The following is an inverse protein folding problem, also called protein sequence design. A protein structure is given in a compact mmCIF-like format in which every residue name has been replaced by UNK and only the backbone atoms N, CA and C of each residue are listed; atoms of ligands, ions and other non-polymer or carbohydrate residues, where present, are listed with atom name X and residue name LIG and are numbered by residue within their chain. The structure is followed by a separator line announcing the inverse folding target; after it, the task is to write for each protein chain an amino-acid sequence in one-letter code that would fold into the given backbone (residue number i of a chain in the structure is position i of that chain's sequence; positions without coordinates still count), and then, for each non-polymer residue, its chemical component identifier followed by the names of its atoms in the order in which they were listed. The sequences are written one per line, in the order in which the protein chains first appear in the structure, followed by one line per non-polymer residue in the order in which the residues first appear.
data_IF_755696337307
#
_entry.id   IF_755696337307
#
_cell.length_a   1.000
_cell.length_b   1.000
_cell.length_c   1.000
_cell.angle_alpha   90.00
_cell.angle_beta   90.00
_cell.angle_gamma   90.00
#
_symmetry.space_group_name_H-M   'P 1'
#
loop_
_entity.id
_entity.type
_entity.pdbx_description
1 polymer ?
#
# COMPACT_ATOMS: atom_id res chain seq x y z
N UNK A 1 -6.24 -19.68 25.87
CA UNK A 1 -5.96 -19.97 24.57
C UNK A 1 -6.27 -19.13 23.68
N UNK A 2 -5.44 -18.03 23.07
CA UNK A 2 -5.49 -17.23 22.03
C UNK A 2 -5.50 -18.21 20.53
N UNK A 3 -6.48 -17.91 20.43
CA UNK A 3 -6.73 -18.68 18.40
C UNK A 3 -5.63 -17.77 17.37
N UNK A 4 -4.95 -18.25 17.45
CA UNK A 4 -3.83 -17.28 15.90
C UNK A 4 -4.45 -17.39 15.00
N UNK A 5 -5.44 -16.46 14.48
CA UNK A 5 -5.93 -16.14 13.45
C UNK A 5 -5.02 -16.11 12.55
N UNK A 6 -4.77 -17.45 11.58
CA UNK A 6 -3.57 -17.40 10.36
C UNK A 6 -4.84 -17.12 9.38
N UNK A 7 -4.71 -16.27 8.88
CA UNK A 7 -5.13 -15.95 7.22
C UNK A 7 -4.80 -16.96 6.64
N UNK A 8 -5.70 -18.36 6.46
CA UNK A 8 -4.94 -19.43 5.22
C UNK A 8 -5.52 -18.20 3.94
N UNK A 9 -4.44 -18.86 3.28
CA UNK A 9 -5.09 -18.89 1.73
C UNK A 9 -5.72 -19.87 1.13
N UNK A 10 -6.51 -19.28 -0.20
CA UNK A 10 -7.11 -20.42 -0.49
C UNK A 10 -6.70 -21.91 -0.21
N UNK A 11 -5.57 -22.10 -0.36
CA UNK A 11 -5.16 -23.52 -0.03
C UNK A 11 -4.88 -24.18 1.64
N UNK A 12 -5.07 -23.19 2.29
CA UNK A 12 -4.63 -23.47 4.04
C UNK A 12 -3.10 -23.15 4.58
N UNK A 13 -2.29 -22.94 3.80
CA UNK A 13 -0.79 -22.24 3.94
C UNK A 13 -0.81 -21.54 4.90
N UNK A 14 -0.33 -21.72 5.85
CA UNK A 14 0.54 -21.00 6.92
C UNK A 14 1.41 -20.03 6.78
N UNK A 15 1.75 -19.06 6.76
CA UNK A 15 2.76 -17.74 6.39
C UNK A 15 3.71 -17.44 7.39
N UNK A 16 4.92 -17.66 7.68
CA UNK A 16 5.50 -17.29 8.64
C UNK A 16 5.66 -15.80 8.68
N UNK A 17 5.74 -14.99 10.08
CA UNK A 17 5.67 -14.30 10.10
C UNK A 17 6.45 -12.69 9.54
N UNK A 18 7.28 -13.50 9.15
CA UNK A 18 8.43 -12.19 9.19
C UNK A 18 8.67 -11.55 7.53
N UNK A 19 7.93 -12.06 7.07
CA UNK A 19 7.64 -11.20 5.30
C UNK A 19 6.64 -9.63 5.30
N UNK A 20 6.48 -9.21 4.69
CA UNK A 20 5.75 -8.39 4.52
C UNK A 20 4.46 -9.13 3.85
N UNK A 21 3.35 -8.81 4.85
CA UNK A 21 2.17 -9.82 4.41
C UNK A 21 1.68 -9.48 3.33
N UNK A 22 1.52 -10.11 2.30
CA UNK A 22 1.30 -9.81 1.40
C UNK A 22 -0.11 -10.76 1.02
N UNK A 23 -1.18 -10.29 0.99
CA UNK A 23 -2.58 -10.75 1.05
C UNK A 23 -3.05 -10.70 -0.65
N UNK A 24 -3.32 -11.93 -1.33
CA UNK A 24 -3.97 -11.91 -1.91
C UNK A 24 -5.32 -11.77 -2.13
N UNK A 25 -5.49 -10.91 -2.87
CA UNK A 25 -7.07 -10.59 -3.21
C UNK A 25 -7.56 -10.90 -4.42
N UNK A 26 -8.33 -12.22 -4.23
CA UNK A 26 -8.82 -13.06 -5.33
C UNK A 26 -9.85 -12.18 -6.47
N UNK A 27 -10.50 -11.52 -5.97
CA UNK A 27 -11.43 -10.22 -6.62
C UNK A 27 -10.59 -9.78 -8.03
N UNK A 28 -9.36 -9.44 -7.47
CA UNK A 28 -8.40 -8.53 -8.62
C UNK A 28 -7.49 -9.45 -9.21
N UNK A 29 -7.07 -10.83 -8.20
CA UNK A 29 -6.38 -11.16 -8.74
C UNK A 29 -4.71 -10.83 -8.73
N UNK A 30 -4.54 -10.09 -7.57
CA UNK A 30 -3.00 -9.84 -7.39
C UNK A 30 -3.08 -9.90 -6.33
N UNK A 31 -1.37 -9.43 -5.88
CA UNK A 31 -0.95 -9.55 -4.14
C UNK A 31 -1.47 -8.03 -4.12
N UNK A 32 -1.54 -7.65 -2.46
CA UNK A 32 -1.35 -6.25 -2.09
C UNK A 32 -0.69 -6.39 -1.05
N UNK A 33 0.68 -5.46 -0.88
CA UNK A 33 1.11 -4.66 0.49
C UNK A 33 0.62 -3.42 1.00
N UNK A 34 -0.02 -4.02 2.18
CA UNK A 34 -0.73 -2.95 3.12
C UNK A 34 0.09 -2.16 4.21
N UNK A 35 -0.04 -0.71 4.46
CA UNK A 35 0.50 0.21 5.61
C UNK A 35 -0.53 0.37 6.86
N UNK A 36 -0.07 0.79 7.74
CA UNK A 36 -1.05 1.05 9.06
C UNK A 36 -1.72 2.49 8.28
N UNK A 37 -3.01 2.76 8.63
CA UNK A 37 -3.70 3.99 8.12
C UNK A 37 -3.45 4.77 9.45
N UNK A 38 -3.24 4.19 10.46
CA UNK A 38 -3.17 5.36 11.69
C UNK A 38 -1.68 4.98 12.47
N UNK A 39 -1.10 6.30 13.07
CA UNK A 39 -0.39 5.90 14.27
C UNK A 39 -0.40 5.55 14.95
N UNK A 40 0.25 3.85 15.36
CA UNK A 40 0.20 2.77 16.64
C UNK A 40 0.78 3.61 17.47
N UNK A 41 0.90 3.60 18.59
CA UNK A 41 1.57 3.41 20.06
C UNK A 41 1.62 2.17 20.73
N UNK A 42 2.38 2.19 21.17
CA UNK A 42 2.36 0.93 22.58
C UNK A 42 1.37 1.32 24.09
N UNK A 43 1.52 0.52 24.51
CA UNK A 43 0.62 0.73 26.16
C UNK A 43 1.39 1.94 26.90
N UNK A 44 2.75 2.60 26.42
CA UNK A 44 3.36 3.82 27.14
C UNK A 44 3.22 5.09 26.22
N UNK A 45 2.05 4.81 25.00
CA UNK A 45 2.14 6.22 24.54
C UNK A 45 3.45 6.28 23.59
N UNK A 46 4.17 5.60 23.13
CA UNK A 46 5.24 5.45 22.45
C UNK A 46 4.64 5.35 20.73
N UNK A 47 5.67 5.90 19.76
CA UNK A 47 4.99 5.33 18.54
C UNK A 47 5.67 3.80 17.84
N UNK A 48 4.72 3.26 17.62
CA UNK A 48 5.47 1.95 17.17
C UNK A 48 5.27 1.72 15.76
N UNK A 49 4.11 2.08 15.07
CA UNK A 49 4.13 2.59 13.74
C UNK A 49 3.61 4.09 13.19
N UNK A 50 4.05 4.64 12.06
CA UNK A 50 3.50 5.92 11.87
C UNK A 50 2.14 5.82 10.66
N UNK A 51 1.11 5.82 10.82
CA UNK A 51 -0.05 6.00 9.96
C UNK A 51 0.73 6.41 8.40
N UNK A 52 0.08 5.82 7.70
CA UNK A 52 0.43 6.45 6.25
C UNK A 52 -0.37 7.25 5.43
N UNK A 53 -1.89 7.27 5.57
CA UNK A 53 -3.29 7.74 5.46
C UNK A 53 -3.01 9.24 5.25
N UNK A 54 -2.02 10.37 5.34
CA UNK A 54 -1.90 11.85 5.10
C UNK A 54 -3.18 12.22 4.69
N UNK A 55 -3.25 12.03 3.68
CA UNK A 55 -4.08 12.74 2.53
C UNK A 55 -5.56 12.52 2.72
N UNK A 56 -6.00 12.40 3.87
CA UNK A 56 -7.70 12.13 4.34
C UNK A 56 -8.29 13.54 3.89
N UNK A 57 -9.40 12.53 3.54
CA UNK A 57 -10.46 13.83 3.34
C UNK A 57 -12.01 13.47 3.99
N UNK A 58 -12.93 14.06 3.82
CA UNK A 58 -14.09 14.03 4.55
C UNK A 58 -14.66 12.20 3.88
N UNK A 59 -14.18 12.42 2.88
CA UNK A 59 -14.68 10.73 2.02
C UNK A 59 -14.12 9.87 3.09
N UNK A 60 -13.10 10.11 3.61
CA UNK A 60 -12.40 8.67 4.23
C UNK A 60 -13.07 8.99 5.63
N UNK A 61 -14.49 8.96 6.12
CA UNK A 61 -15.05 9.15 7.91
C UNK A 61 -15.60 7.68 7.01
N UNK A 62 -16.36 7.31 6.08
CA UNK A 62 -16.85 5.79 5.34
C UNK A 62 -15.72 5.48 5.33
N UNK A 63 -14.72 5.09 4.97
CA UNK A 63 -13.98 4.12 4.98
C UNK A 63 -13.49 2.94 5.42
N UNK A 64 -14.55 2.00 4.15
CA UNK A 64 -14.42 0.11 4.43
C UNK A 64 -13.21 -0.21 5.32
N UNK A 65 -12.05 0.14 5.09
CA UNK A 65 -10.99 0.11 6.13
C UNK A 65 -11.19 0.18 7.59
N UNK A 66 -12.01 1.54 8.09
CA UNK A 66 -12.18 1.82 9.39
C UNK A 66 -12.98 0.91 9.88
N UNK A 67 -14.16 0.63 9.67
CA UNK A 67 -15.04 -0.66 9.64
C UNK A 67 -13.97 -1.81 10.39
N UNK A 68 -13.59 -2.28 9.17
CA UNK A 68 -12.41 -3.33 9.76
C UNK A 68 -11.55 -2.92 11.16
N UNK A 69 -11.25 -1.79 11.21
CA UNK A 69 -10.47 -1.32 12.29
C UNK A 69 -10.86 -1.73 13.66
N UNK A 70 -12.36 -0.72 13.35
CA UNK A 70 -13.02 -1.21 14.94
C UNK A 70 -13.52 -2.00 15.33
N UNK A 71 -13.95 -3.33 14.41
CA UNK A 71 -13.95 -4.53 14.42
C UNK A 71 -12.77 -5.42 15.04
N UNK A 72 -11.09 -5.13 14.51
CA UNK A 72 -10.26 -6.32 14.84
C UNK A 72 -9.29 -5.11 15.51
N UNK A 73 -9.16 -4.43 15.79
CA UNK A 73 -7.87 -3.40 16.22
C UNK A 73 -6.46 -4.03 16.64
N UNK A 74 -6.87 -4.77 17.32
CA UNK A 74 -5.81 -5.04 18.01
C UNK A 74 -4.77 -5.98 17.43
N UNK A 75 -5.36 -7.42 16.56
CA UNK A 75 -4.35 -7.67 15.31
C UNK A 75 -4.55 -7.03 14.10
N UNK A 76 -4.90 -5.99 13.83
CA UNK A 76 -4.73 -5.09 12.85
C UNK A 76 -3.57 -4.56 13.23
N UNK A 77 -3.13 -3.84 14.37
CA UNK A 77 -2.51 -3.46 14.74
C UNK A 77 -1.14 -3.87 15.03
N UNK A 78 -0.80 -5.18 15.35
CA UNK A 78 0.18 -6.07 15.23
C UNK A 78 1.04 -6.46 14.12
N UNK A 79 -0.42 -6.63 13.20
CA UNK A 79 -0.05 -6.86 11.19
C UNK A 79 0.40 -5.17 10.90
N UNK A 80 -0.13 -4.59 11.04
CA UNK A 80 0.60 -3.17 10.73
C UNK A 80 1.74 -2.22 11.53
N UNK A 81 2.18 -3.02 12.68
CA UNK A 81 3.41 -2.41 13.38
C UNK A 81 4.26 -3.58 12.39
N UNK A 82 4.47 -5.01 11.88
CA UNK A 82 5.36 -5.18 10.91
C UNK A 82 5.15 -4.89 9.96
N UNK A 83 4.19 -4.63 9.07
CA UNK A 83 3.96 -4.67 7.93
C UNK A 83 4.73 -3.08 7.76
N UNK A 84 4.35 -2.16 8.17
CA UNK A 84 5.53 -1.02 8.21
C UNK A 84 6.75 -0.87 8.87
N UNK A 85 7.47 -1.76 9.52
CA UNK A 85 8.63 -1.87 9.60
C UNK A 85 9.45 -2.84 8.43
N UNK A 86 8.67 -4.08 7.92
CA UNK A 86 8.46 -4.45 6.67
C UNK A 86 9.02 -3.65 5.68
N UNK A 87 8.12 -2.62 5.51
CA UNK A 87 7.78 -1.49 4.39
C UNK A 87 9.18 -0.44 4.54
N UNK A 88 9.49 -0.63 5.82
CA UNK A 88 10.68 0.50 6.04
C UNK A 88 12.16 -0.44 5.59
N UNK A 89 12.35 -1.43 5.24
CA UNK A 89 13.30 -2.12 5.07
C UNK A 89 13.19 -2.94 3.17
N UNK A 90 11.90 -2.40 2.83
CA UNK A 90 11.78 -3.15 1.55
C UNK A 90 12.72 -2.48 0.51
N UNK A 91 13.34 -3.64 -0.34
CA UNK A 91 14.16 -3.40 -1.25
C UNK A 91 13.80 -4.08 -2.30
N UNK A 92 13.99 -3.93 -3.32
CA UNK A 92 13.46 -4.68 -4.67
C UNK A 92 13.83 -6.01 -5.11
N UNK A 93 15.40 -6.07 -4.49
CA UNK A 93 15.57 -7.61 -4.38
C UNK A 93 15.14 -8.60 -3.52
N UNK A 94 14.47 -7.97 -2.65
CA UNK A 94 13.31 -8.55 -0.93
C UNK A 94 12.52 -9.01 -1.56
N UNK A 95 12.01 -7.70 -2.45
CA UNK A 95 10.19 -7.73 -2.69
C UNK A 95 10.44 -8.70 -3.65
N UNK A 96 11.65 -9.30 -5.07
CA UNK A 96 11.23 -10.49 -6.33
C UNK A 96 11.50 -11.64 -5.00
N UNK A 97 12.62 -11.33 -4.58
CA UNK A 97 12.59 -12.92 -4.05
C UNK A 97 11.02 -13.44 -3.29
N UNK A 98 10.80 -12.33 -2.39
CA UNK A 98 9.11 -13.04 -1.65
C UNK A 98 8.36 -13.07 -2.59
N UNK A 99 8.44 -12.73 -3.82
CA UNK A 99 7.46 -13.14 -5.07
C UNK A 99 7.65 -14.47 -5.94
N UNK A 100 8.58 -14.22 -5.72
CA UNK A 100 9.62 -16.03 -6.53
C UNK A 100 9.04 -17.20 -5.70
N UNK A 101 8.98 -16.66 -4.40
CA UNK A 101 8.77 -18.35 -3.42
C UNK A 101 7.04 -18.69 -3.75
N UNK A 102 6.59 -17.16 -4.01
CA UNK A 102 5.30 -18.07 -4.25
C UNK A 102 4.82 -18.74 -5.06
N UNK A 103 3.63 -19.67 -5.37
CA UNK A 103 3.37 -20.58 -6.51
C UNK A 103 1.76 -19.91 -7.38
N UNK A 104 1.53 -19.00 -6.77
CA UNK A 104 0.34 -18.21 -7.61
C UNK A 104 0.93 -17.31 -8.00
N UNK A 105 0.62 -16.37 -9.59
CA UNK A 105 0.69 -15.42 -10.34
C UNK A 105 0.62 -14.48 -9.36
N UNK A 106 1.97 -14.01 -9.64
CA UNK A 106 2.37 -12.78 -9.02
C UNK A 106 2.90 -11.46 -9.70
N UNK A 107 2.44 -11.97 -11.29
CA UNK A 107 2.74 -10.65 -12.26
C UNK A 107 1.89 -9.35 -11.79
N UNK A 108 1.01 -9.31 -10.75
CA UNK A 108 0.40 -7.94 -10.80
C UNK A 108 0.47 -7.69 -9.58
N UNK A 109 1.06 -6.96 -8.61
CA UNK A 109 1.24 -6.60 -7.25
C UNK A 109 0.50 -5.23 -7.04
N UNK A 110 -0.68 -5.21 -6.20
CA UNK A 110 -1.10 -4.16 -5.61
C UNK A 110 -0.03 -3.16 -4.27
N UNK A 111 0.11 -1.98 -4.59
CA UNK A 111 0.43 -1.32 -3.71
C UNK A 111 -0.91 -0.82 -2.46
N UNK A 112 -1.06 -0.85 -1.71
CA UNK A 112 -1.94 -0.45 -0.47
C UNK A 112 -3.35 -0.56 -1.18
N UNK A 113 -3.98 -2.16 -0.48
CA UNK A 113 -5.39 -2.20 -0.53
C UNK A 113 -5.63 -1.65 0.82
N UNK A 114 -4.86 -0.92 1.63
CA UNK A 114 -4.92 -0.53 2.66
C UNK A 114 -3.47 0.46 3.11
N UNK A 115 -4.02 1.70 3.50
CA UNK A 115 -2.82 2.58 4.01
C UNK A 115 -2.69 3.36 2.63
N UNK A 116 -1.28 4.09 2.55
CA UNK A 116 -0.69 5.21 1.31
C UNK A 116 0.69 4.93 1.23
N UNK A 117 0.49 4.28 -0.49
CA UNK A 117 2.42 3.89 -0.32
C UNK A 117 3.28 5.31 -0.42
N UNK A 118 2.66 6.67 -0.65
CA UNK A 118 3.74 8.01 -0.83
C UNK A 118 3.38 8.79 0.22
N UNK A 119 3.77 7.96 1.30
CA UNK A 119 3.98 9.28 2.48
C UNK A 119 5.18 10.33 2.64
N UNK A 120 6.37 9.65 2.28
CA UNK A 120 7.12 10.20 2.09
C UNK A 120 8.41 10.70 0.43
N UNK A 121 8.98 11.04 -0.21
CA UNK A 121 10.13 11.23 -1.06
C UNK A 121 11.01 9.89 -0.92
N UNK A 122 10.92 9.34 -0.07
CA UNK A 122 12.05 7.59 0.63
C UNK A 122 10.70 6.81 0.10
N UNK A 123 9.48 6.81 0.10
CA UNK A 123 8.43 6.00 -0.75
C UNK A 123 8.50 6.00 -1.71
N UNK A 124 8.69 7.25 -2.48
CA UNK A 124 9.03 7.24 -4.14
C UNK A 124 10.33 6.32 -4.33
N UNK A 125 11.99 6.56 -3.88
CA UNK A 125 12.62 5.85 -3.66
C UNK A 125 12.29 4.09 -3.83
N UNK A 126 11.82 4.04 -2.84
CA UNK A 126 11.65 2.77 -2.52
C UNK A 126 11.02 1.98 -3.50
N UNK A 127 9.62 2.29 -4.22
CA UNK A 127 8.76 1.47 -5.28
C UNK A 127 9.43 1.76 -6.10
N UNK A 128 10.37 2.57 -6.87
CA UNK A 128 11.05 2.81 -7.72
C UNK A 128 12.16 1.58 -8.09
N UNK A 129 13.04 1.25 -6.99
CA UNK A 129 14.06 0.02 -6.58
C UNK A 129 12.99 -0.97 -6.91
N UNK A 130 11.97 -1.08 -5.90
CA UNK A 130 10.94 -2.35 -6.33
C UNK A 130 10.65 -2.58 -7.90
N UNK A 131 10.57 -1.16 -8.55
CA UNK A 131 9.51 -1.63 -9.88
C UNK A 131 10.81 -2.15 -10.78
N UNK A 132 12.10 -1.42 -10.70
CA UNK A 132 13.33 -1.67 -11.31
C UNK A 132 13.91 -3.27 -11.13
N UNK A 133 13.79 -3.62 -10.02
CA UNK A 133 14.19 -4.72 -9.34
C UNK A 133 12.98 -5.98 -10.07
N UNK A 134 12.39 -5.61 -10.24
CA UNK A 134 10.54 -6.72 -10.88
C UNK A 134 10.28 -6.00 -12.80
N UNK A 135 10.80 -6.36 -13.47
CA UNK A 135 10.87 -5.40 -14.78
C UNK A 135 9.28 -6.53 -15.42
N UNK A 136 9.43 -7.87 -15.07
CA UNK A 136 8.41 -9.11 -15.34
C UNK A 136 6.99 -8.58 -14.90
N UNK A 137 6.85 -7.93 -13.75
CA UNK A 137 5.74 -7.44 -12.77
C UNK A 137 4.85 -5.89 -13.13
N UNK A 138 3.68 -5.92 -12.99
CA UNK A 138 2.55 -4.73 -12.97
C UNK A 138 2.26 -4.26 -11.63
N UNK A 139 2.89 -3.41 -11.00
CA UNK A 139 2.36 -2.03 -10.00
C UNK A 139 1.33 -1.95 -10.46
N UNK A 140 0.52 -1.71 -9.79
CA UNK A 140 -0.88 -0.63 -9.25
C UNK A 140 -0.64 -0.13 -7.98
N UNK A 141 -0.76 1.17 -8.27
CA UNK A 141 -1.11 2.12 -6.87
C UNK A 141 -2.19 2.62 -7.20
N UNK A 142 -2.92 2.84 -6.12
CA UNK A 142 -4.44 4.20 -6.05
C UNK A 142 -3.41 4.81 -5.02
N UNK A 143 -3.59 6.18 -5.14
CA UNK A 143 -3.03 6.98 -4.29
C UNK A 143 -3.67 8.54 -4.09
N UNK A 144 -3.94 9.37 -2.89
CA UNK A 144 -4.43 10.43 -2.52
C UNK A 144 -3.53 11.16 -2.46
N UNK A 145 -1.92 10.79 -2.69
CA UNK A 145 -0.46 11.51 -2.29
C UNK A 145 -0.44 12.98 -3.60
N UNK A 146 -1.25 12.62 -4.63
CA UNK A 146 -1.22 13.45 -5.91
C UNK A 146 -2.01 14.84 -5.46
N UNK A 147 -2.58 14.93 -4.19
CA UNK A 147 -3.29 16.49 -3.22
C UNK A 147 -1.96 17.17 -2.87
N UNK A 148 -0.89 16.56 -2.68
CA UNK A 148 0.09 16.67 -2.16
C UNK A 148 1.15 17.77 -3.33
N UNK A 149 1.69 19.15 -2.66
CA UNK A 149 2.24 19.65 -4.00
C UNK A 149 3.68 19.38 -4.15
N UNK A 150 4.34 18.78 -2.78
CA UNK A 150 5.37 17.88 -2.69
C UNK A 150 5.37 16.49 -3.16
N UNK A 151 4.41 15.84 -3.15
CA UNK A 151 4.68 14.01 -3.73
C UNK A 151 4.24 14.69 -4.76
N UNK A 152 3.72 15.00 -5.36
CA UNK A 152 2.94 15.14 -7.26
C UNK A 152 4.11 15.13 -7.80
N UNK A 153 4.50 16.10 -7.93
CA UNK A 153 6.10 16.38 -9.02
C UNK A 153 7.10 14.90 -9.00
N UNK A 154 7.12 14.05 -7.74
CA UNK A 154 7.93 12.88 -7.61
C UNK A 154 7.18 12.09 -8.44
N UNK A 155 6.03 11.71 -7.78
CA UNK A 155 5.17 10.45 -8.50
C UNK A 155 4.94 10.53 -10.25
N UNK A 156 4.77 12.08 -10.51
CA UNK A 156 4.79 11.86 -11.83
C UNK A 156 6.06 11.16 -12.58
N UNK A 157 6.91 11.96 -12.10
CA UNK A 157 8.80 11.43 -12.46
C UNK A 157 8.90 10.55 -12.24
N UNK A 158 8.21 9.55 -11.38
CA UNK A 158 8.21 7.90 -10.84
C UNK A 158 7.57 7.25 -11.89
N UNK A 159 6.51 7.53 -12.51
CA UNK A 159 6.04 6.65 -13.28
C UNK A 159 6.67 7.08 -14.72
N UNK A 160 7.22 8.12 -14.97
CA UNK A 160 7.35 8.17 -16.39
C UNK A 160 8.58 7.34 -16.36
N UNK A 161 9.31 6.85 -15.46
CA UNK A 161 11.00 6.18 -15.18
C UNK A 161 10.25 5.09 -14.83
N UNK A 162 9.12 4.69 -14.90
CA UNK A 162 8.90 3.21 -14.62
C UNK A 162 7.78 2.60 -15.01
N UNK A 163 8.03 1.85 -16.38
CA UNK A 163 6.85 1.66 -17.21
C UNK A 163 5.85 0.39 -16.90
N UNK A 164 6.33 -0.25 -15.78
CA UNK A 164 5.58 -1.25 -15.26
C UNK A 164 4.58 -1.12 -14.18
N UNK A 165 4.83 0.39 -13.79
CA UNK A 165 4.17 0.89 -12.73
C UNK A 165 2.47 1.77 -13.30
N UNK A 166 1.40 1.27 -12.92
CA UNK A 166 0.39 2.01 -12.98
C UNK A 166 0.00 2.79 -11.85
N UNK A 167 0.01 3.90 -11.47
CA UNK A 167 -0.11 5.33 -10.52
C UNK A 167 -1.37 5.60 -11.26
N UNK A 168 -2.78 5.71 -9.89
CA UNK A 168 -4.03 5.88 -10.26
C UNK A 168 -4.15 6.95 -9.35
N UNK A 169 -4.78 8.15 -9.63
CA UNK A 169 -5.07 9.27 -8.58
C UNK A 169 -6.54 8.80 -7.88
N UNK A 170 -6.55 8.68 -6.57
CA UNK A 170 -7.60 7.51 -6.03
C UNK A 170 -8.50 9.20 -5.47
N UNK A 171 -9.78 9.85 -6.48
CA UNK A 171 -10.39 10.94 -6.67
C UNK A 171 -11.97 10.43 -5.68
N UNK A 172 -12.53 11.56 -5.16
CA UNK A 172 -14.08 11.04 -4.66
C UNK A 172 -14.81 12.45 -4.19
N UNK A 173 -16.14 12.17 -3.85
CA UNK A 173 -16.67 13.62 -3.73
C UNK A 173 -16.20 14.72 -3.39
N UNK A 174 -15.10 15.07 -2.98
CA UNK A 174 -14.59 16.24 -2.64
C UNK A 174 -13.53 16.63 -3.47
N UNK A 175 -13.26 15.84 -4.71
CA UNK A 175 -12.31 16.26 -5.70
C UNK A 175 -13.00 17.18 -6.92
N UNK A 176 -12.14 18.48 -6.96
CA UNK A 176 -13.13 19.75 -7.26
C UNK A 176 -12.88 19.41 -9.23
N UNK A 177 -13.61 20.02 -9.92
CA UNK A 177 -13.70 19.97 -11.27
C UNK A 177 -11.95 20.26 -11.92
N UNK A 178 -11.87 21.45 -11.07
CA UNK A 178 -10.06 22.18 -11.46
C UNK A 178 -9.37 20.97 -11.23
N UNK A 179 -9.02 20.18 -9.61
CA UNK A 179 -8.61 18.97 -9.98
C UNK A 179 -8.51 18.57 -10.41
N UNK A 180 -9.67 17.44 -11.00
CA UNK A 180 -10.08 16.49 -11.83
C UNK A 180 -9.00 17.04 -13.56
N UNK A 181 -9.68 18.07 -13.91
CA UNK A 181 -9.23 19.04 -14.65
C UNK A 181 -7.32 18.84 -15.11
N UNK A 182 -6.59 19.52 -14.03
CA UNK A 182 -5.76 19.54 -13.78
C UNK A 182 -5.01 18.05 -13.69
N UNK A 183 -5.44 17.29 -13.48
CA UNK A 183 -5.60 15.24 -13.39
C UNK A 183 -5.32 15.13 -14.89
N UNK A 184 -6.30 15.40 -15.19
CA UNK A 184 -6.33 14.93 -16.81
C UNK A 184 -5.11 15.50 -17.76
N UNK A 185 -4.99 16.88 -17.93
CA UNK A 185 -4.09 16.93 -18.19
C UNK A 185 -2.73 17.19 -17.63
N UNK A 186 -2.54 16.41 -17.01
CA UNK A 186 -1.12 15.48 -16.98
C UNK A 186 -1.15 13.87 -16.95
N UNK A 187 -2.05 13.47 -17.53
CA UNK A 187 -2.21 12.31 -17.79
C UNK A 187 -2.82 10.63 -16.67
N UNK A 188 -3.30 11.73 -15.37
CA UNK A 188 -2.97 10.72 -14.68
C UNK A 188 -4.71 9.53 -14.59
N UNK A 189 -4.74 8.65 -14.32
CA UNK A 189 -5.44 7.72 -14.73
C UNK A 189 -6.91 7.49 -13.27
N UNK A 190 -7.77 8.32 -13.32
CA UNK A 190 -8.34 8.59 -12.49
C UNK A 190 -9.70 7.29 -12.10
#
# INVERSE_FOLDING_TARGET
RQRQMCIRDSNGSRYPMNTVEHRWCPDLGMFAIDRPIFTIRDDNGRVTAKGSCLWKTEACSDCFNLKFYRAYQRDLNRRDVRNEQSWQRLTGAALKATLDRKRKQTERVRYMSRGEAFRDPSDVRRIEDTANANPERKFWIPTRAWRSRIMRPLIVALWKRCPNLRIQASTDVTTTREEQASLDAEGWST
#
